data_IF_392055617910
#
_entry.id   IF_392055617910
#
_cell.length_a   1.000
_cell.length_b   1.000
_cell.length_c   1.000
_cell.angle_alpha   90.00
_cell.angle_beta   90.00
_cell.angle_gamma   90.00
#
_symmetry.space_group_name_H-M   'P 1'
#
loop_
_entity.id
_entity.type
_entity.pdbx_description
1 polymer ?
#
# COMPACT_ATOMS: atom_id res chain seq x y z
N UNK A 1 53.28 -2.95 8.98
CA UNK A 1 53.53 -3.40 9.82
C UNK A 1 52.28 -5.07 9.99
N UNK A 2 53.82 -5.97 9.27
CA UNK A 2 52.51 -7.65 8.78
C UNK A 2 52.69 -8.27 10.07
N UNK A 3 50.88 -8.13 10.77
CA UNK A 3 51.14 -9.64 11.54
C UNK A 3 50.90 -10.60 10.94
N UNK A 4 51.98 -11.83 11.40
CA UNK A 4 52.19 -13.15 10.81
C UNK A 4 50.67 -14.27 11.33
N UNK A 5 49.69 -14.32 10.07
CA UNK A 5 48.71 -15.15 9.98
C UNK A 5 48.72 -16.38 11.13
N UNK A 6 50.05 -16.35 11.68
CA UNK A 6 50.25 -17.76 12.45
C UNK A 6 49.73 -17.77 13.56
N UNK A 7 49.93 -16.21 14.28
CA UNK A 7 48.95 -16.31 15.68
C UNK A 7 47.54 -16.19 15.93
N UNK A 8 47.08 -16.13 14.73
CA UNK A 8 45.42 -15.78 15.05
C UNK A 8 44.51 -17.55 15.28
N UNK A 9 45.34 -18.43 14.38
CA UNK A 9 45.20 -19.92 14.78
C UNK A 9 45.35 -20.34 16.48
N UNK A 10 46.42 -19.74 16.78
CA UNK A 10 46.43 -20.17 18.31
C UNK A 10 46.15 -20.17 19.47
N UNK A 11 45.08 -18.69 19.47
CA UNK A 11 44.20 -18.12 20.05
C UNK A 11 42.53 -19.13 19.96
N UNK A 12 42.03 -19.49 18.88
CA UNK A 12 40.91 -20.22 18.07
C UNK A 12 40.81 -21.16 18.60
N UNK A 13 42.43 -21.77 19.28
CA UNK A 13 41.99 -23.34 19.57
C UNK A 13 41.79 -23.41 21.00
N UNK A 14 42.22 -22.33 21.83
CA UNK A 14 41.98 -22.26 23.15
C UNK A 14 40.56 -21.76 23.75
N UNK A 15 39.82 -21.42 22.94
CA UNK A 15 38.26 -20.86 23.44
C UNK A 15 37.27 -22.32 22.98
N UNK A 16 37.99 -23.04 21.84
CA UNK A 16 36.90 -24.14 22.13
C UNK A 16 36.68 -25.23 22.91
N UNK A 17 37.23 -25.24 24.31
CA UNK A 17 37.22 -26.16 25.66
C UNK A 17 37.06 -25.78 26.38
N UNK A 18 36.67 -24.18 26.57
CA UNK A 18 35.62 -23.62 28.00
C UNK A 18 34.25 -23.81 27.26
N UNK A 19 33.59 -24.15 26.30
CA UNK A 19 32.27 -24.03 26.11
C UNK A 19 31.11 -25.10 26.19
N UNK A 20 32.54 -26.56 26.48
CA UNK A 20 31.60 -27.83 26.26
C UNK A 20 31.08 -28.19 27.58
N UNK A 21 31.01 -26.82 28.68
CA UNK A 21 30.73 -27.16 30.24
C UNK A 21 29.17 -26.58 30.43
N UNK A 22 28.39 -25.57 29.22
CA UNK A 22 26.99 -25.28 29.60
C UNK A 22 25.94 -25.60 28.75
N UNK A 23 24.70 -26.47 29.58
CA UNK A 23 23.39 -26.61 29.16
C UNK A 23 23.76 -27.88 28.35
N UNK A 24 23.73 -28.95 29.34
CA UNK A 24 22.84 -30.15 28.90
C UNK A 24 21.67 -29.85 29.08
N UNK A 25 20.84 -29.35 28.44
CA UNK A 25 19.28 -29.30 28.24
C UNK A 25 18.78 -30.40 27.89
N UNK A 26 18.32 -31.60 28.85
CA UNK A 26 17.76 -32.93 29.15
C UNK A 26 17.09 -32.50 27.05
N UNK A 27 17.21 -33.75 26.10
CA UNK A 27 16.95 -33.59 24.73
C UNK A 27 15.00 -33.97 25.43
N UNK A 28 15.16 -34.02 25.96
CA UNK A 28 13.48 -34.98 26.11
C UNK A 28 12.73 -33.62 26.36
N UNK A 29 13.43 -32.10 26.65
CA UNK A 29 12.64 -31.17 26.71
C UNK A 29 12.48 -30.39 25.32
N UNK A 30 13.28 -31.14 24.36
CA UNK A 30 12.96 -30.17 22.89
C UNK A 30 12.20 -30.81 22.27
N UNK A 31 11.90 -32.44 22.78
CA UNK A 31 11.20 -33.47 22.09
C UNK A 31 9.41 -33.31 22.94
N UNK A 32 9.37 -33.01 23.79
CA UNK A 32 7.55 -32.88 24.13
C UNK A 32 6.82 -31.74 23.91
N UNK A 33 7.71 -31.15 22.31
CA UNK A 33 6.21 -30.49 21.48
C UNK A 33 6.44 -30.43 20.54
N UNK A 34 7.23 -31.48 19.33
CA UNK A 34 7.47 -31.79 18.18
C UNK A 34 6.45 -32.86 17.61
N UNK A 35 5.46 -32.92 18.10
CA UNK A 35 4.72 -33.70 17.05
C UNK A 35 3.06 -32.59 16.50
N UNK A 36 3.98 -31.26 16.14
CA UNK A 36 3.33 -30.59 14.91
C UNK A 36 4.05 -31.03 13.76
N UNK A 37 3.04 -31.46 13.09
CA UNK A 37 2.95 -31.46 11.28
C UNK A 37 3.93 -30.71 10.88
N UNK A 38 5.27 -30.72 10.28
CA UNK A 38 6.53 -30.02 10.05
C UNK A 38 6.02 -29.17 8.65
N UNK A 39 4.83 -29.34 8.51
CA UNK A 39 4.31 -28.27 7.18
C UNK A 39 3.22 -27.78 7.76
N UNK A 40 2.86 -26.44 7.33
CA UNK A 40 1.64 -25.90 7.19
C UNK A 40 0.53 -26.54 7.24
N UNK A 41 -0.88 -26.20 7.43
CA UNK A 41 -2.44 -26.25 7.28
C UNK A 41 -2.35 -25.31 5.87
N UNK A 42 -2.86 -26.16 4.74
CA UNK A 42 -3.26 -25.25 3.52
C UNK A 42 -4.51 -25.20 3.11
N UNK A 43 -5.04 -24.18 3.46
CA UNK A 43 -6.49 -23.66 2.86
C UNK A 43 -6.32 -22.80 1.84
N UNK A 44 -6.80 -22.97 0.74
CA UNK A 44 -7.13 -22.65 -0.61
C UNK A 44 -8.73 -21.96 -0.47
N UNK A 45 -9.07 -20.66 -0.55
CA UNK A 45 -10.15 -20.12 -0.40
C UNK A 45 -10.50 -19.63 -1.76
N UNK A 46 -11.87 -20.32 -1.46
CA UNK A 46 -12.75 -20.48 -2.13
C UNK A 46 -13.74 -19.08 -2.89
N UNK A 47 -13.88 -18.70 -4.17
CA UNK A 47 -14.15 -17.39 -4.45
C UNK A 47 -16.38 -17.75 -3.72
N UNK A 48 -16.13 -16.27 -3.02
CA UNK A 48 -17.59 -16.18 -2.75
C UNK A 48 -18.15 -15.79 -3.52
N UNK A 49 -19.79 -16.49 -3.26
CA UNK A 49 -20.72 -16.09 -4.39
C UNK A 49 -21.25 -14.76 -3.33
N UNK A 50 -21.12 -13.87 -4.45
CA UNK A 50 -22.37 -12.50 -3.58
C UNK A 50 -22.92 -11.82 -4.02
N UNK A 51 -24.27 -10.98 -3.86
CA UNK A 51 -25.24 -10.75 -5.07
C UNK A 51 -24.55 -9.86 -5.77
N UNK A 52 -25.58 -9.39 -6.39
CA UNK A 52 -25.09 -7.95 -7.61
C UNK A 52 -25.04 -6.67 -6.11
N UNK A 53 -24.50 -5.45 -6.21
CA UNK A 53 -24.13 -4.48 -5.47
C UNK A 53 -26.00 -3.81 -5.40
N UNK A 54 -26.56 -3.88 -4.51
CA UNK A 54 -27.69 -2.97 -4.46
C UNK A 54 -27.49 -1.63 -4.50
N UNK A 55 -26.47 -1.02 -3.99
CA UNK A 55 -26.36 0.56 -4.43
C UNK A 55 -25.41 0.78 -5.71
N UNK A 56 -26.22 1.49 -6.11
CA UNK A 56 -25.64 2.34 -7.79
C UNK A 56 -25.44 4.11 -7.73
N UNK A 57 -23.89 3.90 -8.19
CA UNK A 57 -24.07 5.38 -8.54
C UNK A 57 -22.98 5.86 -9.89
N UNK A 58 -23.47 6.86 -10.06
CA UNK A 58 -23.09 7.43 -11.46
C UNK A 58 -22.08 8.54 -11.53
N UNK A 59 -20.88 7.89 -12.11
CA UNK A 59 -19.46 8.49 -11.81
C UNK A 59 -18.67 8.43 -12.81
N UNK A 60 -17.81 9.21 -13.17
CA UNK A 60 -16.64 9.88 -14.35
C UNK A 60 -15.47 10.01 -13.66
N UNK A 61 -14.16 9.98 -14.49
CA UNK A 61 -13.15 10.00 -14.36
C UNK A 61 -12.40 11.40 -15.10
N UNK A 62 -11.53 11.86 -14.21
CA UNK A 62 -10.63 13.58 -14.80
C UNK A 62 -9.32 12.93 -14.48
N UNK A 63 -8.28 12.68 -15.34
CA UNK A 63 -6.96 12.51 -15.56
C UNK A 63 -6.88 11.34 -15.32
N UNK A 64 -6.09 10.74 -16.58
CA UNK A 64 -5.32 9.19 -16.62
C UNK A 64 -4.45 9.05 -16.96
N UNK A 65 -3.18 9.79 -16.20
CA UNK A 65 -1.45 9.92 -16.25
C UNK A 65 -0.98 8.39 -15.73
N UNK A 66 -1.85 7.78 -15.21
CA UNK A 66 -1.08 6.52 -14.21
C UNK A 66 -2.06 5.27 -14.49
N UNK A 67 -1.89 4.50 -14.74
CA UNK A 67 -2.73 2.92 -14.91
C UNK A 67 -3.00 2.65 -13.75
N UNK A 68 -3.12 3.12 -12.45
CA UNK A 68 -3.65 2.85 -11.54
C UNK A 68 -5.36 2.97 -11.34
N UNK A 69 -5.85 3.56 -12.65
CA UNK A 69 -6.84 3.94 -13.04
C UNK A 69 -7.94 3.21 -13.43
N UNK A 70 -7.31 2.03 -14.10
CA UNK A 70 -7.90 0.92 -14.42
C UNK A 70 -8.34 0.37 -13.33
N UNK A 71 -7.42 -0.33 -12.15
CA UNK A 71 -8.16 -0.80 -10.80
C UNK A 71 -8.94 0.06 -10.47
N UNK A 72 -8.94 1.43 -10.05
CA UNK A 72 -9.80 2.17 -9.65
C UNK A 72 -11.49 1.89 -10.17
N UNK A 73 -11.29 2.29 -11.52
CA UNK A 73 -12.51 2.15 -12.49
C UNK A 73 -12.85 0.77 -12.29
N UNK A 74 -12.50 -0.66 -12.39
CA UNK A 74 -12.34 -1.38 -12.19
C UNK A 74 -13.39 -1.86 -10.73
N UNK A 75 -12.64 -1.66 -9.48
CA UNK A 75 -13.18 -1.51 -8.23
C UNK A 75 -14.38 -0.86 -7.89
N UNK A 76 -15.09 0.13 -8.41
CA UNK A 76 -16.02 0.67 -8.98
C UNK A 76 -17.12 0.41 -9.47
N UNK A 77 -16.66 -0.49 -10.75
CA UNK A 77 -18.14 -0.82 -11.51
C UNK A 77 -18.39 -2.33 -10.69
N UNK A 78 -17.42 -2.98 -10.20
CA UNK A 78 -17.29 -4.30 -9.43
C UNK A 78 -18.19 -3.71 -7.91
N UNK A 79 -18.82 -2.42 -7.43
CA UNK A 79 -19.27 -2.13 -6.53
C UNK A 79 -20.33 -1.83 -6.79
N UNK A 80 -21.15 -1.66 -8.09
CA UNK A 80 -21.89 -1.20 -8.34
C UNK A 80 -22.01 0.38 -8.92
N UNK A 81 -20.85 1.04 -9.12
CA UNK A 81 -20.77 2.71 -10.31
C UNK A 81 -20.71 2.23 -11.56
N UNK A 82 -21.85 3.18 -11.94
CA UNK A 82 -21.67 3.35 -13.62
C UNK A 82 -20.64 4.30 -14.70
N UNK A 83 -19.48 4.18 -15.09
CA UNK A 83 -19.00 4.86 -15.36
C UNK A 83 -19.28 5.77 -16.47
N UNK A 84 -19.31 6.80 -16.91
CA UNK A 84 -20.22 7.50 -17.42
C UNK A 84 -19.32 8.34 -18.87
N UNK A 85 -18.39 9.21 -17.86
CA UNK A 85 -17.16 9.73 -18.81
C UNK A 85 -15.70 10.05 -18.48
N UNK A 86 -15.12 10.00 -18.97
CA UNK A 86 -13.78 10.57 -19.07
C UNK A 86 -13.35 11.96 -19.62
N UNK A 87 -12.42 12.47 -19.34
CA UNK A 87 -11.62 13.66 -19.38
C UNK A 87 -10.04 13.49 -18.88
N UNK A 88 -9.04 14.03 -19.84
CA UNK A 88 -7.77 14.19 -19.99
C UNK A 88 -7.14 14.66 -20.74
N UNK A 89 -6.36 16.02 -20.08
CA UNK A 89 -5.71 16.87 -20.86
C UNK A 89 -4.76 16.24 -21.99
N UNK A 90 -4.40 15.07 -21.81
CA UNK A 90 -3.61 14.18 -22.95
C UNK A 90 -4.77 13.15 -23.86
N UNK A 91 -4.55 13.96 -24.54
CA UNK A 91 -5.96 13.05 -25.85
C UNK A 91 -5.11 11.88 -26.06
N UNK A 92 -4.48 11.27 -26.04
CA UNK A 92 -3.11 9.96 -26.49
C UNK A 92 -3.51 9.52 -25.61
N UNK A 93 -3.91 9.25 -24.34
CA UNK A 93 -4.41 8.20 -23.44
C UNK A 93 -5.47 7.98 -23.34
N UNK A 94 -6.32 8.70 -23.74
CA UNK A 94 -7.55 8.31 -23.91
C UNK A 94 -7.94 7.27 -24.91
N UNK A 95 -6.77 6.90 -26.00
CA UNK A 95 -7.24 5.33 -26.89
C UNK A 95 -7.39 4.92 -26.42
N UNK A 96 -6.09 4.36 -25.20
CA UNK A 96 -6.12 3.34 -24.40
C UNK A 96 -6.86 2.81 -23.48
N UNK A 97 -7.72 4.27 -22.78
CA UNK A 97 -8.49 4.14 -21.94
C UNK A 97 -10.21 3.67 -22.25
N UNK A 98 -10.52 4.29 -23.85
CA UNK A 98 -11.34 4.05 -24.41
C UNK A 98 -11.54 2.59 -24.41
N UNK A 99 -10.28 1.79 -24.98
CA UNK A 99 -10.44 0.66 -25.52
C UNK A 99 -10.73 -0.32 -23.96
N UNK A 100 -10.23 0.10 -23.22
CA UNK A 100 -11.01 -0.87 -22.02
C UNK A 100 -11.88 -1.09 -21.53
N UNK A 101 -12.75 0.83 -21.98
CA UNK A 101 -13.82 0.55 -21.37
C UNK A 101 -14.82 1.97 -22.18
N UNK A 102 -15.32 0.54 -23.52
CA UNK A 102 -15.84 1.37 -24.43
C UNK A 102 -16.92 1.94 -24.78
N UNK A 103 -17.73 1.90 -23.39
CA UNK A 103 -19.18 2.24 -23.08
C UNK A 103 -18.67 4.04 -22.16
N UNK A 104 -17.48 4.28 -21.90
CA UNK A 104 -17.29 5.73 -21.35
C UNK A 104 -17.95 6.67 -22.79
N UNK A 105 -18.38 7.84 -22.15
CA UNK A 105 -18.20 9.00 -23.49
C UNK A 105 -16.99 9.95 -22.70
N UNK A 106 -16.07 10.29 -24.10
CA UNK A 106 -14.82 11.15 -23.54
C UNK A 106 -15.73 12.87 -23.32
N UNK A 107 -15.78 13.34 -22.42
CA UNK A 107 -16.21 14.67 -22.18
C UNK A 107 -15.51 15.56 -22.98
N UNK A 108 -15.08 16.57 -23.33
CA UNK A 108 -14.86 18.04 -23.58
C UNK A 108 -13.90 18.66 -22.88
N UNK A 109 -14.52 18.86 -21.63
CA UNK A 109 -14.41 19.41 -20.88
C UNK A 109 -13.98 18.94 -18.88
N UNK A 110 -13.28 19.52 -18.41
CA UNK A 110 -13.94 19.37 -16.36
C UNK A 110 -15.20 19.61 -16.59
N UNK A 111 -15.21 20.72 -17.19
CA UNK A 111 -16.35 21.50 -16.43
C UNK A 111 -17.77 20.25 -16.55
N UNK A 112 -17.91 20.05 -17.91
CA UNK A 112 -19.03 18.79 -18.44
C UNK A 112 -19.09 17.68 -17.80
N UNK A 113 -18.16 17.27 -16.70
CA UNK A 113 -18.60 16.39 -15.51
C UNK A 113 -18.62 17.17 -14.57
N UNK A 114 -18.22 18.39 -13.96
CA UNK A 114 -18.04 18.78 -12.56
C UNK A 114 -19.85 19.42 -12.59
N UNK A 115 -20.42 20.01 -13.76
CA UNK A 115 -21.71 20.74 -14.03
C UNK A 115 -22.78 19.86 -14.16
N UNK A 116 -22.59 18.36 -14.56
CA UNK A 116 -23.42 17.52 -14.45
C UNK A 116 -23.79 16.73 -13.51
N UNK A 117 -25.06 17.60 -12.43
CA UNK A 117 -25.51 16.56 -11.28
C UNK A 117 -26.24 14.60 -10.64
N UNK A 118 -26.03 14.68 -12.10
CA UNK A 118 -26.11 12.85 -12.19
C UNK A 118 -25.19 12.16 -11.61
N UNK A 119 -23.64 12.75 -11.93
CA UNK A 119 -22.31 12.08 -11.67
C UNK A 119 -22.42 12.87 -9.98
N UNK A 120 -22.17 11.46 -9.10
CA UNK A 120 -21.64 11.34 -7.27
C UNK A 120 -20.43 11.56 -7.11
N UNK A 121 -19.72 11.06 -7.82
CA UNK A 121 -17.90 10.54 -7.53
C UNK A 121 -17.00 10.64 -9.10
N UNK A 122 -16.20 11.03 -8.67
CA UNK A 122 -14.98 11.36 -10.06
C UNK A 122 -13.94 10.64 -8.96
N UNK A 123 -13.17 9.86 -10.10
CA UNK A 123 -12.14 9.52 -9.68
C UNK A 123 -10.76 9.71 -10.46
N UNK A 124 -9.68 10.10 -10.25
CA UNK A 124 -8.79 10.12 -10.72
C UNK A 124 -6.97 9.73 -10.74
N UNK A 125 -6.33 9.66 -11.39
CA UNK A 125 -4.44 8.99 -11.30
C UNK A 125 -4.38 10.09 -12.50
N UNK A 126 -4.37 10.98 -12.36
CA UNK A 126 -3.78 12.63 -12.68
C UNK A 126 -2.54 12.52 -12.23
N UNK A 127 -1.46 12.93 -12.90
CA UNK A 127 -0.19 13.70 -12.41
C UNK A 127 -0.25 14.11 -10.80
N UNK A 128 0.51 13.61 -9.84
CA UNK A 128 0.19 13.57 -8.77
C UNK A 128 -0.14 15.07 -7.89
N UNK A 129 1.01 16.50 -8.41
CA UNK A 129 0.72 17.36 -8.45
C UNK A 129 -0.70 18.00 -8.49
N UNK A 130 -1.45 17.58 -9.44
CA UNK A 130 -2.99 18.54 -9.94
C UNK A 130 -3.99 17.16 -8.93
N UNK A 131 -3.72 16.46 -8.40
CA UNK A 131 -4.61 15.26 -7.64
C UNK A 131 -5.62 16.57 -6.59
N UNK A 132 -4.82 16.80 -5.77
CA UNK A 132 -5.35 17.76 -4.60
C UNK A 132 -6.11 19.02 -5.03
N UNK A 133 -5.37 19.62 -6.41
CA UNK A 133 -5.95 20.50 -6.61
C UNK A 133 -7.58 20.07 -6.86
N UNK A 134 -7.62 19.46 -8.26
CA UNK A 134 -8.66 18.30 -9.05
C UNK A 134 -9.97 18.21 -7.90
N UNK A 135 -9.16 17.32 -6.33
CA UNK A 135 -10.19 17.02 -5.79
C UNK A 135 -10.98 17.99 -4.89
N UNK A 136 -10.00 18.90 -4.51
CA UNK A 136 -10.82 20.51 -4.34
C UNK A 136 -12.11 21.03 -4.98
N UNK A 137 -12.05 20.76 -6.54
CA UNK A 137 -12.80 21.66 -7.34
C UNK A 137 -13.89 20.44 -7.54
N UNK A 138 -13.65 19.15 -7.39
CA UNK A 138 -14.79 18.15 -7.41
C UNK A 138 -15.60 17.84 -6.22
N UNK A 139 -15.18 18.38 -5.25
CA UNK A 139 -15.89 18.42 -4.23
C UNK A 139 -16.80 19.40 -3.70
N UNK A 140 -15.89 20.96 -4.25
CA UNK A 140 -16.91 22.50 -3.92
C UNK A 140 -17.97 21.87 -5.13
N UNK A 141 -17.65 21.38 -6.28
CA UNK A 141 -19.10 21.11 -6.90
C UNK A 141 -20.07 20.19 -6.26
N UNK A 142 -19.69 19.69 -5.19
CA UNK A 142 -21.28 18.71 -4.40
C UNK A 142 -20.71 17.45 -4.61
N UNK A 143 -19.26 16.74 -5.32
CA UNK A 143 -19.17 15.19 -5.61
C UNK A 143 -18.18 15.03 -4.70
N UNK A 144 -18.67 13.47 -4.52
CA UNK A 144 -17.32 13.02 -3.48
C UNK A 144 -16.05 12.42 -5.20
N UNK A 145 -14.81 12.33 -3.83
CA UNK A 145 -13.74 12.46 -4.77
C UNK A 145 -13.05 10.87 -4.22
N UNK A 146 -12.28 10.53 -5.40
CA UNK A 146 -11.06 9.43 -5.30
C UNK A 146 -10.14 9.55 -6.30
N UNK A 147 -8.91 9.20 -5.63
CA UNK A 147 -7.53 9.26 -6.85
C UNK A 147 -6.76 8.58 -6.48
N UNK A 148 -5.80 8.26 -6.92
CA UNK A 148 -4.36 7.49 -7.05
C UNK A 148 -3.59 7.61 -5.50
N UNK A 149 -3.14 7.27 -5.52
CA UNK A 149 -1.82 7.85 -4.36
C UNK A 149 -0.19 8.15 -4.99
N UNK A 150 0.18 8.99 -4.59
CA UNK A 150 -0.29 10.00 -3.91
C UNK A 150 -1.03 10.97 -4.30
N UNK A 151 -2.02 10.97 -3.34
CA UNK A 151 -3.13 11.86 -3.23
C UNK A 151 -2.57 13.44 -3.28
N UNK A 152 -1.95 13.49 -2.14
CA UNK A 152 -1.56 14.99 -2.16
C UNK A 152 -0.09 14.59 -1.94
N UNK A 153 0.67 15.47 -2.54
CA UNK A 153 2.00 15.68 -2.34
C UNK A 153 2.99 17.02 -1.48
N UNK A 154 2.09 17.76 -1.23
CA UNK A 154 2.45 18.82 -0.07
C UNK A 154 1.57 19.42 1.09
N UNK A 155 2.25 19.66 2.09
CA UNK A 155 1.30 20.37 3.30
C UNK A 155 0.47 21.65 3.10
N UNK A 156 0.49 22.38 1.74
CA UNK A 156 0.09 23.56 1.49
C UNK A 156 -1.33 22.72 0.88
N UNK A 157 -1.61 21.84 0.32
CA UNK A 157 -2.32 21.02 -0.36
C UNK A 157 -3.40 19.94 0.45
N UNK A 158 -2.72 19.49 1.36
CA UNK A 158 -3.24 18.71 2.52
C UNK A 158 -4.32 19.91 3.56
N UNK A 159 -3.40 21.04 3.87
CA UNK A 159 -4.06 21.17 4.81
C UNK A 159 -5.33 22.33 4.03
N UNK A 160 -5.30 22.33 2.68
CA UNK A 160 -6.53 23.44 1.93
C UNK A 160 -7.68 22.02 1.53
N UNK A 161 -6.98 20.62 1.64
CA UNK A 161 -8.19 19.48 1.08
C UNK A 161 -8.86 19.24 2.59
N UNK A 162 -8.24 19.08 3.28
CA UNK A 162 -9.15 18.72 4.70
C UNK A 162 -9.56 20.32 5.01
N UNK A 163 -9.94 21.42 4.55
CA UNK A 163 -10.22 22.23 4.94
C UNK A 163 -11.79 22.07 4.01
N UNK A 164 -11.65 22.21 2.82
CA UNK A 164 -12.79 22.22 1.82
C UNK A 164 -13.37 20.76 2.54
N UNK A 165 -12.77 19.46 2.43
CA UNK A 165 -13.60 18.37 3.01
C UNK A 165 -14.52 18.31 4.09
N UNK A 166 -14.00 19.25 5.38
CA UNK A 166 -14.81 19.80 6.49
C UNK A 166 -15.76 20.73 5.69
N UNK A 167 -15.78 21.59 5.26
CA UNK A 167 -16.83 22.73 4.60
C UNK A 167 -18.19 22.22 3.81
N UNK A 168 -17.21 21.25 2.77
CA UNK A 168 -18.48 20.55 1.82
C UNK A 168 -18.93 19.00 2.30
N UNK A 169 -18.44 18.30 3.42
CA UNK A 169 -18.85 17.47 3.77
C UNK A 169 -18.83 16.55 3.17
N UNK A 170 -17.66 16.33 2.02
CA UNK A 170 -17.82 15.29 0.69
C UNK A 170 -16.45 14.59 0.74
N UNK A 171 -16.38 13.14 0.42
CA UNK A 171 -15.31 11.97 0.52
C UNK A 171 -14.08 12.54 -0.15
N UNK A 172 -12.75 12.66 0.55
CA UNK A 172 -11.85 12.48 -0.41
C UNK A 172 -11.17 11.60 0.03
N UNK A 173 -11.13 10.63 -0.82
CA UNK A 173 -10.96 8.90 -0.74
C UNK A 173 -9.36 8.93 -1.06
N UNK A 174 -8.25 8.52 -1.23
CA UNK A 174 -7.04 7.95 -1.84
C UNK A 174 -6.93 6.36 -1.60
N UNK A 175 -7.06 5.40 -2.91
CA UNK A 175 -6.83 4.09 -3.10
C UNK A 175 -5.55 3.73 -3.01
N UNK A 176 -5.36 3.45 -1.45
CA UNK A 176 -3.96 2.19 -0.95
C UNK A 176 -3.91 0.97 -1.38
N UNK A 177 -3.75 0.87 -2.84
CA UNK A 177 -4.13 -0.27 -3.55
C UNK A 177 -3.06 -1.36 -2.88
N UNK A 178 -2.17 -1.56 -2.36
CA UNK A 178 -1.55 -2.49 -1.27
C UNK A 178 -2.13 -3.41 -0.20
N UNK A 179 -3.23 -2.84 -0.08
CA UNK A 179 -3.91 -3.19 1.08
C UNK A 179 -5.60 -3.16 0.37
N UNK A 180 -6.42 -2.02 -0.16
CA UNK A 180 -7.32 -2.28 -0.75
C UNK A 180 -7.78 -2.64 -1.81
N UNK A 181 -6.93 -3.22 -2.55
CA UNK A 181 -6.75 -3.85 -3.81
C UNK A 181 -5.78 -5.19 -4.02
N UNK A 182 -5.04 -5.94 -2.41
CA UNK A 182 -4.77 -7.11 -2.75
C UNK A 182 -5.78 -8.19 -1.74
N UNK A 183 -5.18 -9.28 -2.18
CA UNK A 183 -6.64 -10.20 -1.46
C UNK A 183 -6.23 -10.50 -0.32
N UNK A 184 -4.37 -10.84 -0.21
CA UNK A 184 -3.93 -11.73 0.74
C UNK A 184 -3.70 -10.17 1.77
N UNK A 185 -3.98 -9.22 1.68
CA UNK A 185 -4.20 -8.36 2.42
C UNK A 185 -5.42 -7.35 3.38
N UNK A 186 -6.47 -7.79 2.64
CA UNK A 186 -7.96 -7.67 3.19
C UNK A 186 -7.99 -9.06 4.40
N UNK A 187 -7.44 -10.22 3.44
CA UNK A 187 -7.62 -11.38 4.51
C UNK A 187 -6.68 -11.16 5.85
N UNK A 188 -5.51 -10.65 5.62
CA UNK A 188 -5.11 -10.14 7.20
C UNK A 188 -5.44 -9.22 8.12
N UNK A 189 -6.00 -8.27 7.31
CA UNK A 189 -7.08 -7.61 8.41
C UNK A 189 -8.12 -7.90 8.80
N UNK A 190 -8.74 -8.97 8.91
CA UNK A 190 -10.04 -9.72 9.07
C UNK A 190 -9.18 -10.53 10.24
N UNK A 191 -8.43 -11.57 9.91
CA UNK A 191 -7.32 -12.27 10.84
C UNK A 191 -7.12 -11.33 11.90
N UNK A 192 -6.87 -10.06 11.73
CA UNK A 192 -6.17 -8.97 12.88
C UNK A 192 -7.72 -8.85 13.39
N UNK A 193 -8.49 -8.60 12.98
CA UNK A 193 -9.85 -8.10 13.79
C UNK A 193 -10.37 -9.16 14.27
N UNK A 194 -10.57 -10.46 13.98
CA UNK A 194 -10.67 -11.43 14.74
C UNK A 194 -9.81 -11.77 15.69
N UNK A 195 -8.55 -10.92 16.03
CA UNK A 195 -7.94 -11.57 17.22
C UNK A 195 -6.64 -12.70 16.66
N UNK A 196 -6.44 -12.88 15.86
CA UNK A 196 -5.68 -14.33 15.73
C UNK A 196 -5.00 -14.27 15.72
N UNK A 197 -3.85 -13.54 16.21
CA UNK A 197 -2.17 -12.90 16.87
C UNK A 197 -2.49 -12.36 17.86
N UNK A 198 -3.09 -11.62 18.67
CA UNK A 198 -3.89 -11.04 19.71
C UNK A 198 -4.06 -9.26 19.36
N UNK A 199 -2.96 -8.67 20.41
CA UNK A 199 -2.26 -7.28 19.79
C UNK A 199 -1.48 -7.14 18.76
N UNK A 200 -1.48 -6.18 17.94
CA UNK A 200 -0.47 -5.65 17.20
C UNK A 200 0.25 -4.98 17.76
N UNK A 201 1.73 -5.49 17.73
CA UNK A 201 2.80 -4.55 18.21
C UNK A 201 3.58 -4.06 17.40
N UNK A 202 4.10 -4.61 16.16
CA UNK A 202 4.59 -4.00 14.56
C UNK A 202 4.31 -4.53 13.85
N UNK A 203 4.22 -3.36 12.74
CA UNK A 203 4.75 -3.96 11.42
C UNK A 203 6.16 -3.47 10.20
N UNK A 204 6.45 -4.46 9.48
CA UNK A 204 7.31 -4.63 9.12
C UNK A 204 6.74 -4.47 7.38
N UNK A 205 6.61 -3.29 7.00
CA UNK A 205 6.86 -2.93 5.17
C UNK A 205 7.57 -3.25 4.31
N UNK A 206 7.51 -3.82 3.34
CA UNK A 206 8.52 -4.08 2.36
C UNK A 206 7.84 -3.48 1.26
N UNK A 207 8.05 -2.48 0.01
CA UNK A 207 7.33 -2.30 -1.16
C UNK A 207 8.64 -1.65 -2.02
N UNK A 208 9.18 -2.84 -2.55
CA UNK A 208 9.94 -2.67 -3.77
C UNK A 208 9.62 -2.91 -5.29
N UNK A 209 9.71 -2.14 -5.78
CA UNK A 209 8.93 -1.82 -7.39
C UNK A 209 9.86 -1.51 -8.61
N UNK A 210 9.46 -2.08 -9.61
CA UNK A 210 10.15 -2.11 -10.77
C UNK A 210 10.72 -0.52 -11.47
N UNK A 211 11.68 0.07 -11.60
CA UNK A 211 11.97 1.24 -12.05
C UNK A 211 11.43 1.47 -13.66
N UNK A 212 12.28 0.18 -14.49
CA UNK A 212 11.63 0.75 -16.09
C UNK A 212 12.18 1.75 -16.55
N UNK A 213 12.93 2.69 -16.38
CA UNK A 213 13.25 4.59 -16.34
C UNK A 213 12.62 4.69 -18.15
N UNK A 214 12.73 3.66 -18.88
CA UNK A 214 12.56 3.58 -20.49
C UNK A 214 11.05 4.43 -20.83
N UNK A 215 9.93 3.95 -19.85
CA UNK A 215 8.43 3.67 -19.93
C UNK A 215 8.00 4.99 -19.44
N UNK A 216 8.25 5.45 -17.99
CA UNK A 216 8.34 6.58 -17.52
C UNK A 216 8.31 7.27 -18.18
N UNK A 217 7.12 8.59 -17.98
CA UNK A 217 6.69 10.20 -18.28
C UNK A 217 7.78 10.90 -17.45
N UNK A 218 7.73 11.87 -18.31
CA UNK A 218 9.20 12.80 -17.52
C UNK A 218 8.72 13.57 -16.41
N UNK A 219 7.26 13.70 -16.04
CA UNK A 219 7.08 14.22 -14.76
C UNK A 219 7.39 13.26 -13.31
N UNK A 220 6.97 11.73 -13.41
CA UNK A 220 7.74 10.86 -12.70
C UNK A 220 9.37 11.19 -11.91
N UNK A 221 10.01 11.45 -13.04
CA UNK A 221 11.43 12.22 -12.44
C UNK A 221 11.54 13.66 -12.04
N UNK A 222 9.54 14.07 -11.54
CA UNK A 222 10.18 15.62 -11.26
C UNK A 222 9.52 15.59 -9.92
N UNK A 223 10.07 15.22 -8.72
CA UNK A 223 10.03 15.55 -7.55
C UNK A 223 8.45 16.15 -7.21
N UNK A 224 8.80 17.74 -7.74
CA UNK A 224 7.99 18.59 -7.48
C UNK A 224 6.18 18.42 -8.48
N UNK A 225 6.43 17.20 -8.94
CA UNK A 225 5.27 16.55 -9.66
C UNK A 225 5.07 15.34 -9.33
N UNK A 226 6.31 14.49 -8.52
CA UNK A 226 5.90 13.19 -8.21
C UNK A 226 5.45 13.46 -6.83
N UNK A 227 5.71 14.19 -5.99
CA UNK A 227 5.96 14.06 -4.58
C UNK A 227 6.78 13.41 -3.78
N UNK A 228 7.55 12.86 -4.43
CA UNK A 228 9.40 12.06 -3.99
C UNK A 228 8.27 10.43 -3.12
N UNK A 229 9.68 9.57 -3.37
CA UNK A 229 9.44 7.80 -2.84
C UNK A 229 8.40 7.67 -1.29
N UNK A 230 8.58 8.51 -0.39
CA UNK A 230 8.22 8.34 0.46
C UNK A 230 6.27 8.84 0.51
N UNK A 231 6.10 9.50 -0.39
CA UNK A 231 4.72 9.91 -0.61
C UNK A 231 4.54 9.32 -1.04
N UNK A 232 4.94 8.51 -2.39
CA UNK A 232 4.47 7.64 -3.33
C UNK A 232 4.25 6.21 -2.87
N UNK A 233 4.99 5.74 -2.48
CA UNK A 233 5.26 4.15 -2.03
C UNK A 233 4.98 3.77 -0.74
N UNK A 234 5.80 4.76 0.16
CA UNK A 234 5.39 4.49 1.77
C UNK A 234 4.27 5.36 2.04
N UNK A 235 3.14 5.85 1.56
CA UNK A 235 1.61 6.16 2.14
C UNK A 235 1.55 5.02 1.85
N UNK A 236 1.28 4.13 1.16
CA UNK A 236 0.99 2.45 1.21
C UNK A 236 0.98 1.77 2.34
N UNK A 237 1.91 2.02 2.77
CA UNK A 237 2.77 1.36 4.09
C UNK A 237 2.21 1.95 5.18
N UNK A 238 2.09 3.59 5.54
CA UNK A 238 1.96 3.98 6.34
C UNK A 238 0.37 3.83 6.26
N UNK A 239 -1.08 3.67 5.86
CA UNK A 239 -1.89 3.15 5.48
C UNK A 239 -2.37 2.14 6.20
N UNK A 240 -0.61 0.97 5.77
CA UNK A 240 -1.27 -0.11 6.76
C UNK A 240 -1.02 -0.65 7.69
N UNK A 241 0.16 0.11 8.18
CA UNK A 241 0.43 0.30 9.62
C UNK A 241 -0.86 0.57 10.20
N UNK A 242 -1.36 2.06 10.28
CA UNK A 242 -2.62 2.55 10.79
C UNK A 242 -4.00 1.40 10.46
N UNK A 243 -4.00 0.91 9.55
CA UNK A 243 -4.80 -0.32 9.56
C UNK A 243 -4.75 -1.46 10.22
N UNK A 244 -3.28 -1.92 10.20
CA UNK A 244 -3.48 -3.46 10.94
C UNK A 244 -3.20 -3.29 13.04
N UNK A 245 -2.34 -1.91 12.75
CA UNK A 245 -2.27 -1.73 14.07
C UNK A 245 -4.02 -1.43 15.03
N UNK A 246 -4.41 -1.09 14.05
CA UNK A 246 -5.72 0.31 14.75
C UNK A 246 -5.46 1.34 15.42
N UNK A 247 -4.35 1.77 14.77
CA UNK A 247 -3.61 3.29 15.58
C UNK A 247 -4.39 4.49 14.79
N UNK A 248 -5.05 5.61 15.40
CA UNK A 248 -6.23 6.41 15.45
C UNK A 248 -4.73 7.75 15.24
N UNK A 249 -3.66 7.38 16.09
CA UNK A 249 -2.61 8.58 16.58
C UNK A 249 -1.50 8.27 16.14
N UNK A 250 -0.34 8.59 15.10
CA UNK A 250 1.03 8.19 15.07
C UNK A 250 1.70 8.92 14.61
N UNK A 251 3.47 9.25 14.87
CA UNK A 251 4.29 10.27 14.13
C UNK A 251 5.68 9.21 13.89
N UNK A 252 6.08 9.92 12.29
CA UNK A 252 7.53 9.74 12.15
C UNK A 252 8.61 9.54 13.28
N UNK A 253 9.12 8.55 13.58
CA UNK A 253 10.77 8.55 14.30
C UNK A 253 11.66 8.72 13.47
N UNK A 254 12.20 8.79 12.63
CA UNK A 254 13.07 8.70 11.40
C UNK A 254 12.26 8.43 10.21
N UNK A 255 13.28 8.96 8.72
CA UNK A 255 13.30 8.82 7.65
C UNK A 255 14.40 9.06 6.84
N UNK A 256 14.81 8.68 5.41
CA UNK A 256 15.87 8.51 4.58
C UNK A 256 15.42 8.86 3.51
N UNK A 257 16.01 9.10 2.32
CA UNK A 257 15.81 8.84 1.17
C UNK A 257 17.01 9.00 0.17
N UNK A 258 17.24 8.64 -0.67
CA UNK A 258 18.42 8.63 -1.45
C UNK A 258 18.51 8.55 -3.12
N UNK A 259 19.59 8.39 -3.90
CA UNK A 259 19.64 7.89 -5.26
C UNK A 259 21.04 7.79 -5.44
N UNK A 260 20.62 5.93 -5.86
CA UNK A 260 21.66 4.82 -5.61
C UNK A 260 22.10 4.43 -7.54
N UNK A 261 21.11 4.51 -8.06
CA UNK A 261 20.95 4.21 -9.64
C UNK A 261 20.54 4.96 -10.74
N UNK A 262 20.08 6.09 -10.60
CA UNK A 262 19.48 6.93 -11.00
C UNK A 262 20.36 8.54 -11.69
N UNK A 263 21.02 8.42 -11.79
CA UNK A 263 22.40 9.68 -12.04
C UNK A 263 22.14 10.51 -13.03
N UNK A 264 21.42 9.91 -14.29
CA UNK A 264 20.26 11.12 -14.56
C UNK A 264 19.39 12.01 -14.54
N UNK A 265 19.06 11.62 -13.52
CA UNK A 265 17.74 12.32 -12.81
C UNK A 265 18.51 12.50 -11.07
N UNK A 266 19.37 13.54 -10.85
CA UNK A 266 19.81 13.88 -9.57
C UNK A 266 19.08 13.99 -8.14
N UNK A 267 17.85 14.68 -8.67
CA UNK A 267 17.00 14.86 -7.56
C UNK A 267 15.83 13.98 -7.39
N UNK A 268 16.00 12.38 -8.33
CA UNK A 268 14.69 11.47 -8.18
C UNK A 268 15.28 10.78 -6.69
N UNK A 269 14.55 10.27 -6.26
CA UNK A 269 14.62 9.35 -5.02
C UNK A 269 14.57 7.39 -5.58
N UNK A 270 15.25 6.90 -5.79
CA UNK A 270 15.00 5.27 -6.35
C UNK A 270 14.95 4.46 -4.53
N UNK A 271 15.16 5.09 -3.52
CA UNK A 271 15.28 4.57 -2.12
C UNK A 271 14.64 5.04 -1.17
N UNK A 272 13.92 4.86 0.02
CA UNK A 272 13.72 5.60 1.06
C UNK A 272 12.75 4.23 2.36
N UNK A 273 13.36 4.89 3.38
CA UNK A 273 12.97 3.78 4.53
C UNK A 273 12.42 5.11 5.36
N UNK A 274 11.78 4.79 6.41
CA UNK A 274 11.02 4.90 7.84
C UNK A 274 10.87 4.40 8.89
N UNK A 275 10.66 5.30 9.75
CA UNK A 275 9.99 4.36 10.96
C UNK A 275 9.03 5.47 11.53
N UNK A 276 7.89 4.89 12.09
CA UNK A 276 6.93 4.88 12.47
C UNK A 276 5.76 4.56 13.50
N UNK A 277 5.80 5.14 14.47
CA UNK A 277 5.27 4.85 15.94
C UNK A 277 3.61 5.40 16.04
N UNK A 278 3.05 4.60 17.05
CA UNK A 278 1.67 4.65 17.99
C UNK A 278 1.92 5.00 19.19
N UNK A 279 1.10 4.99 19.90
CA UNK A 279 1.03 4.47 21.73
C UNK A 279 1.00 3.27 22.16
N UNK A 280 1.04 2.27 21.05
CA UNK A 280 0.81 0.55 21.11
C UNK A 280 1.73 -0.19 20.17
N UNK A 281 2.13 0.25 18.90
CA UNK A 281 2.69 -0.26 18.48
C UNK A 281 3.99 0.78 17.51
N UNK A 282 4.58 0.08 16.84
CA UNK A 282 5.82 0.55 16.09
C UNK A 282 5.73 -0.04 14.07
N UNK A 283 6.26 0.62 13.49
CA UNK A 283 5.94 0.30 11.98
C UNK A 283 7.62 0.73 11.66
N UNK A 284 8.34 -0.27 10.37
CA UNK A 284 8.94 0.25 9.78
C UNK A 284 8.94 -0.50 8.39
N UNK A 285 9.05 0.70 7.40
CA UNK A 285 8.75 0.98 6.11
C UNK A 285 10.11 0.86 5.30
N UNK A 286 10.34 -0.05 4.67
CA UNK A 286 11.18 -0.20 3.15
C UNK A 286 10.62 0.44 1.89
N UNK A 287 11.26 0.90 0.96
CA UNK A 287 10.52 1.26 -0.57
C UNK A 287 11.77 1.75 -1.42
N UNK A 288 11.82 0.77 -2.73
CA UNK A 288 12.92 1.16 -3.44
C UNK A 288 12.26 0.48 -4.74
N UNK A 289 13.04 1.30 -5.77
CA UNK A 289 12.61 1.07 -7.10
C UNK A 289 13.91 0.01 -7.92
N UNK A 290 14.21 -1.07 -7.00
CA UNK A 290 15.21 -2.05 -6.88
C UNK A 290 15.26 -3.51 -7.55
N UNK A 291 13.43 -3.93 -7.75
CA UNK A 291 13.48 -4.61 -8.58
C UNK A 291 14.14 -5.60 -9.86
N UNK A 292 15.19 -6.69 -9.43
CA UNK A 292 15.02 -7.00 -10.40
C UNK A 292 14.68 -7.21 -11.72
N UNK A 293 15.23 -7.51 -12.95
CA UNK A 293 14.52 -7.84 -14.01
C UNK A 293 14.33 -9.51 -14.48
N UNK A 294 15.17 -10.14 -13.52
CA UNK A 294 14.69 -11.85 -13.50
C UNK A 294 13.65 -11.86 -12.60
N UNK A 295 13.25 -10.96 -11.91
CA UNK A 295 11.56 -11.41 -11.01
C UNK A 295 10.41 -11.24 -11.86
N UNK A 296 10.26 -12.73 -11.75
CA UNK A 296 8.59 -12.65 -12.84
C UNK A 296 7.78 -11.53 -12.61
N UNK A 297 7.86 -10.89 -11.17
CA UNK A 297 6.60 -9.73 -11.01
C UNK A 297 7.64 -8.28 -10.99
N UNK A 298 6.23 -7.01 -10.91
CA UNK A 298 7.10 -6.20 -11.01
C UNK A 298 7.35 -5.67 -9.57
N UNK A 299 6.93 -6.03 -8.30
CA UNK A 299 7.69 -6.37 -7.21
C UNK A 299 7.63 -7.13 -6.93
N UNK A 300 8.16 -7.09 -5.00
CA UNK A 300 8.10 -8.34 -4.06
C UNK A 300 7.56 -7.49 -2.99
N UNK A 301 6.31 -7.14 -3.32
CA UNK A 301 5.85 -6.42 -1.85
C UNK A 301 5.35 -7.47 -0.52
N UNK A 302 5.86 -7.36 0.50
CA UNK A 302 5.70 -7.97 1.99
C UNK A 302 5.45 -7.33 2.75
N UNK A 303 4.75 -7.73 3.52
CA UNK A 303 4.17 -7.30 4.91
C UNK A 303 4.38 -8.57 6.12
N UNK A 304 5.14 -8.23 7.27
CA UNK A 304 5.46 -8.94 8.20
C UNK A 304 4.31 -8.14 9.95
N UNK A 305 3.57 -8.62 10.20
CA UNK A 305 2.06 -8.61 11.23
C UNK A 305 2.65 -9.20 12.30
N UNK A 306 3.26 -8.26 13.31
CA UNK A 306 3.74 -9.15 15.04
C UNK A 306 2.28 -8.89 15.85
N UNK A 307 2.17 -9.90 16.24
CA UNK A 307 1.05 -9.70 17.59
C UNK A 307 1.82 -10.39 18.65
N UNK A 308 0.46 -9.89 20.30
CA UNK A 308 1.17 -10.66 21.05
C UNK A 308 1.37 -12.16 20.98
N UNK A 309 0.61 -12.17 20.49
CA UNK A 309 0.10 -14.16 20.34
C UNK A 309 0.54 -14.57 18.95
N UNK A 310 1.04 -14.06 18.09
CA UNK A 310 1.29 -15.12 16.79
C UNK A 310 2.02 -14.21 15.68
N UNK A 311 2.09 -14.12 14.33
CA UNK A 311 2.36 -13.35 13.08
C UNK A 311 1.35 -13.61 12.40
N UNK A 312 1.57 -12.48 11.28
CA UNK A 312 1.34 -12.85 9.97
C UNK A 312 2.53 -12.77 8.97
N UNK A 313 2.96 -12.93 8.02
CA UNK A 313 3.38 -12.64 6.66
C UNK A 313 2.60 -12.79 5.60
N UNK A 314 2.55 -11.57 4.65
CA UNK A 314 2.26 -11.58 3.69
C UNK A 314 3.09 -11.43 2.05
N UNK A 315 3.41 -12.00 1.41
CA UNK A 315 3.88 -11.77 0.08
C UNK A 315 2.80 -11.83 -1.19
N UNK A 316 2.45 -10.76 -1.62
CA UNK A 316 1.55 -9.88 -1.80
C UNK A 316 1.47 -10.27 -3.32
N UNK A 317 2.16 -10.34 -4.56
CA UNK A 317 2.43 -10.43 -6.12
C UNK A 317 3.22 -11.71 -6.34
N UNK A 318 4.33 -12.65 -5.39
CA UNK A 318 4.94 -13.75 -5.69
C UNK A 318 5.56 -14.30 -4.74
N UNK A 319 5.79 -15.02 -4.60
CA UNK A 319 6.58 -16.51 -3.41
C UNK A 319 7.90 -17.20 -4.55
N UNK A 320 9.05 -16.23 -4.21
CA UNK A 320 10.32 -17.07 -4.52
C UNK A 320 10.44 -18.56 -3.84
N UNK A 321 10.22 -18.90 -2.91
CA UNK A 321 10.04 -20.04 -2.47
C UNK A 321 9.52 -21.13 -2.99
N UNK A 322 8.63 -20.79 -4.25
CA UNK A 322 8.11 -21.99 -5.49
C UNK A 322 6.27 -22.11 -5.32
N UNK A 323 6.02 -21.13 -4.53
CA UNK A 323 4.15 -21.55 -4.66
C UNK A 323 3.80 -20.65 -5.74
N UNK A 324 2.94 -20.67 -6.43
CA UNK A 324 2.39 -20.51 -8.01
C UNK A 324 1.28 -19.66 -7.22
N UNK A 325 1.54 -18.15 -8.05
CA UNK A 325 0.35 -17.25 -8.14
C UNK A 325 1.14 -16.23 -7.18
N UNK A 326 0.00 -15.71 -6.93
CA UNK A 326 0.10 -14.39 -5.79
C UNK A 326 -0.44 -14.46 -4.40
N UNK A 327 -0.59 -13.24 -3.86
CA UNK A 327 -1.72 -13.32 -2.54
C UNK A 327 -1.37 -14.42 -1.52
N UNK A 328 -0.08 -14.51 -0.90
CA UNK A 328 0.18 -15.57 -0.23
C UNK A 328 0.23 -15.02 1.13
N UNK A 329 -0.44 -15.64 2.17
CA UNK A 329 -0.57 -15.29 3.62
C UNK A 329 -0.27 -16.40 4.79
N UNK A 330 0.61 -15.98 5.27
CA UNK A 330 1.29 -17.32 6.26
C UNK A 330 0.87 -16.91 7.63
N UNK A 331 0.06 -17.56 8.50
CA UNK A 331 -0.38 -17.41 9.96
C UNK A 331 0.50 -18.10 11.25
N UNK A 332 1.00 -17.70 11.70
CA UNK A 332 1.57 -18.49 12.83
C UNK A 332 1.73 -18.07 14.17
N UNK A 333 0.50 -18.61 15.19
CA UNK A 333 -0.08 -18.49 16.33
C UNK A 333 -0.23 -19.73 17.16
N UNK A 334 -0.23 -19.21 18.75
CA UNK A 334 -0.45 -20.50 19.81
C UNK A 334 -1.23 -22.08 18.95
N UNK A 335 -1.82 -21.69 18.50
CA UNK A 335 -2.72 -22.74 18.00
C UNK A 335 -2.43 -23.57 16.65
N UNK A 336 -2.13 -22.83 15.87
CA UNK A 336 -1.79 -23.07 14.37
C UNK A 336 -0.47 -22.48 13.58
N UNK A 337 -0.21 -23.56 12.61
CA UNK A 337 0.80 -22.49 11.28
C UNK A 337 0.18 -23.19 10.34
N UNK A 338 -0.30 -21.78 9.68
CA UNK A 338 -1.46 -22.07 8.72
C UNK A 338 -0.89 -21.29 7.27
N UNK A 339 -1.19 -21.54 6.10
CA UNK A 339 -0.82 -21.41 4.71
C UNK A 339 -2.45 -21.01 4.51
N UNK A 340 -2.60 -19.72 3.73
CA UNK A 340 -3.92 -19.26 3.04
C UNK A 340 -3.50 -18.84 1.59
N UNK A 341 -4.07 -19.37 0.55
CA UNK A 341 -4.26 -18.76 -0.75
C UNK A 341 -5.46 -18.05 -0.58
N UNK A 342 -4.85 -16.74 -0.71
CA UNK A 342 -5.85 -15.66 -1.26
C UNK A 342 -6.84 -15.32 -1.99
N UNK A 343 -5.69 -15.75 -3.09
CA UNK A 343 -6.38 -15.50 -4.60
C UNK A 343 -7.55 -15.57 -4.98
N UNK A 344 -8.96 -16.07 -4.38
CA UNK A 344 -10.21 -15.75 -4.53
C UNK A 344 -10.70 -14.76 -3.07
N UNK A 345 -10.16 -14.03 -2.60
CA UNK A 345 -10.62 -13.31 -1.32
C UNK A 345 -11.27 -12.08 -1.99
N UNK A 346 -12.63 -11.29 -2.29
CA UNK A 346 -12.95 -10.78 -2.14
C UNK A 346 -12.57 -9.06 -1.42
N UNK A 347 -12.64 -7.94 -2.71
CA UNK A 347 -11.74 -6.75 -2.28
C UNK A 347 -13.63 -6.06 -2.19
N UNK A 348 -13.74 -5.53 -0.77
CA UNK A 348 -14.64 -4.94 -0.42
C UNK A 348 -14.78 -3.54 -1.25
N UNK A 349 -14.06 -2.47 -1.09
CA UNK A 349 -13.41 -1.26 -1.35
C UNK A 349 -14.41 -0.40 -2.33
N UNK A 350 -14.28 -1.24 -3.23
CA UNK A 350 -15.69 -0.18 -4.22
C UNK A 350 -17.23 -0.04 -3.88
N UNK A 351 -17.39 -1.35 -3.46
CA UNK A 351 -18.82 -1.56 -2.95
C UNK A 351 -18.97 -0.80 -1.59
N UNK A 352 -17.81 -0.59 -0.53
CA UNK A 352 -18.24 -0.01 0.41
C UNK A 352 -18.04 1.86 0.18
N UNK A 353 -17.36 2.12 -1.02
CA UNK A 353 -17.25 3.36 -1.37
C UNK A 353 -18.40 3.87 -2.22
N UNK A 354 -19.18 2.89 -3.01
CA UNK A 354 -20.30 3.39 -3.48
C UNK A 354 -21.14 3.61 -2.70
N UNK A 355 -21.53 2.60 -1.60
CA UNK A 355 -22.23 2.73 0.21
C UNK A 355 -21.68 3.79 0.56
N UNK A 356 -20.54 4.23 0.70
CA UNK A 356 -20.24 5.41 1.31
C UNK A 356 -20.99 6.96 0.63
N UNK A 357 -20.86 7.01 -0.79
CA UNK A 357 -21.04 8.23 -1.22
C UNK A 357 -22.69 8.39 -1.19
N UNK A 358 -24.01 7.45 -1.02
CA UNK A 358 -24.80 7.21 -1.14
C UNK A 358 -25.12 7.50 0.19
N UNK A 359 -24.86 6.62 1.31
CA UNK A 359 -25.42 6.64 2.94
C UNK A 359 -24.68 7.75 3.58
N UNK A 360 -23.87 8.41 2.91
CA UNK A 360 -22.63 9.42 3.87
C UNK A 360 -22.08 8.26 5.04
N UNK A 361 -21.51 7.53 4.28
CA UNK A 361 -20.85 6.78 5.81
C UNK A 361 -19.10 6.39 5.07
N UNK A 362 -18.48 6.42 6.34
CA UNK A 362 -16.52 5.94 5.96
C UNK A 362 -16.97 4.56 5.83
N UNK A 363 -17.17 3.66 5.56
CA UNK A 363 -16.95 2.28 5.78
C UNK A 363 -15.53 1.83 4.84
N UNK A 364 -15.65 2.38 3.78
CA UNK A 364 -14.47 2.12 2.69
C UNK A 364 -12.98 2.62 2.89
N UNK A 365 -13.12 3.83 3.86
CA UNK A 365 -11.99 4.39 3.76
C UNK A 365 -12.36 5.90 5.12
N UNK A 366 -11.97 5.76 6.35
CA UNK A 366 -12.49 6.91 7.06
C UNK A 366 -11.58 7.91 6.80
N UNK A 367 -11.60 9.60 6.97
CA UNK A 367 -11.61 10.22 6.26
C UNK A 367 -10.14 10.54 7.45
N UNK A 368 -10.31 10.56 8.82
CA UNK A 368 -9.48 10.72 9.61
C UNK A 368 -7.73 9.62 9.40
N UNK A 369 -8.20 8.64 9.03
CA UNK A 369 -7.43 7.61 8.29
C UNK A 369 -6.31 8.31 7.00
N UNK A 370 -7.64 8.15 6.25
CA UNK A 370 -6.66 9.18 4.92
C UNK A 370 -6.16 9.64 4.85
N UNK A 371 -6.30 10.89 5.89
CA UNK A 371 -5.76 11.93 6.53
C UNK A 371 -4.23 11.84 7.24
N UNK A 372 -4.68 10.82 7.93
CA UNK A 372 -3.50 10.53 9.43
C UNK A 372 -2.53 9.60 7.97
N UNK A 373 -2.59 8.86 7.37
CA UNK A 373 -1.65 8.17 6.78
C UNK A 373 -1.13 9.05 5.73
N UNK A 374 -1.35 10.00 5.06
CA UNK A 374 -0.96 11.17 4.06
C UNK A 374 -0.24 11.53 5.16
N UNK A 375 -0.41 12.63 6.27
CA UNK A 375 0.36 13.11 6.90
C UNK A 375 1.52 12.47 7.36
N UNK A 376 1.81 11.58 8.02
CA UNK A 376 2.78 10.68 8.08
C UNK A 376 3.84 10.65 6.58
N UNK A 377 3.65 10.27 5.44
CA UNK A 377 4.11 10.18 4.35
C UNK A 377 4.59 11.77 4.38
N UNK A 378 3.84 12.47 4.08
CA UNK A 378 4.41 14.08 4.06
C UNK A 378 5.43 14.56 5.16
N UNK A 379 5.26 14.13 5.88
CA UNK A 379 6.27 14.31 7.36
C UNK A 379 7.81 13.38 7.22
N UNK A 380 7.28 12.50 6.64
CA UNK A 380 8.57 11.48 6.70
C UNK A 380 9.39 12.13 5.14
N UNK A 381 8.76 12.22 4.53
CA UNK A 381 9.35 12.96 3.08
C UNK A 381 10.00 14.22 3.52
N UNK A 382 9.29 15.31 4.19
CA UNK A 382 9.90 16.41 4.98
C UNK A 382 10.98 15.97 6.01
N UNK A 383 11.46 15.39 6.74
CA UNK A 383 11.95 15.32 7.57
C UNK A 383 13.67 14.18 6.88
N UNK A 384 13.26 13.94 6.02
CA UNK A 384 13.96 12.62 5.09
C UNK A 384 15.45 13.26 5.21
N UNK A 385 16.30 12.38 5.84
CA UNK A 385 18.16 12.31 5.70
C UNK A 385 18.09 12.38 4.25
N UNK A 386 19.09 12.83 3.79
CA UNK A 386 19.46 12.27 2.21
C UNK A 386 20.76 11.65 2.42
N UNK A 387 20.66 10.06 1.87
CA UNK A 387 22.00 9.43 1.51
C UNK A 387 22.26 9.92 0.53
N UNK A 388 23.81 9.72 0.81
CA UNK A 388 24.84 9.82 -0.91
C UNK A 388 25.08 8.50 -1.48
N UNK A 389 24.91 8.47 -2.46
CA UNK A 389 24.33 7.61 -3.00
C UNK A 389 26.12 7.22 -3.88
#
# INVERSE_FOLDING_TARGET
MQVKRRNFIKHSVASAAGIAAASMIPADLFNRGLNRTSHPEEIILKPESRPKPKDSIRFSVIGINHNHINGIVNSLINGGGELVMVYSREPELLEGFTRAFPSVKVARSEEEILEDNSIKLVASAGIPVDRAPLGIRVMQSGKDYVTDKPGIITFEQFKRVKNVQKETNRIYSIMYSERLGVPAAVKAGELVQAGAIGKVVQTLGIGPHRMSPKTRPGWFFDPAKAGGVLCDIGSHQCDQFLYYSGSKQAEVNFSQIGNFNLPAYPDYQDFGDMSVRSPHATGYIRIDWFTPDSLATWGDGRMFILGTEGYIELRKYIDIAGRKGANHLFLVNNKETTYYDCSNVYLPYGEQLVSDVINRTETAMPQDHCFLATELALTAQKIAHKLNG
#
